data_IF_090378367152
#
_entry.id   IF_090378367152
#
_cell.length_a   1.000
_cell.length_b   1.000
_cell.length_c   1.000
_cell.angle_alpha   90.00
_cell.angle_beta   90.00
_cell.angle_gamma   90.00
#
_symmetry.space_group_name_H-M   'P 1'
#
loop_
_entity.id
_entity.type
_entity.pdbx_description
1 polymer ?
#
# COMPACT_ATOMS: atom_id res chain seq x y z
N UNK A 1 -23.57 -2.00 -13.95
CA UNK A 1 -23.23 -1.83 -12.53
C UNK A 1 -22.02 -2.66 -12.65
N UNK A 2 -20.72 -2.54 -12.84
CA UNK A 2 -18.89 -2.84 -12.77
C UNK A 2 -18.04 -2.42 -12.34
N UNK A 3 -18.56 -0.90 -12.10
CA UNK A 3 -17.00 0.25 -11.42
C UNK A 3 -16.66 -0.23 -10.20
N UNK A 4 -17.51 -0.50 -9.40
CA UNK A 4 -17.54 -0.59 -8.00
C UNK A 4 -15.99 -2.25 -8.00
N UNK A 5 -16.96 -2.67 -7.95
CA UNK A 5 -15.27 -3.98 -7.85
C UNK A 5 -13.84 -3.92 -8.79
N UNK A 6 -13.53 -3.16 -9.83
CA UNK A 6 -12.44 -2.61 -10.45
C UNK A 6 -12.00 -1.48 -9.40
N UNK A 7 -12.80 -0.67 -9.15
CA UNK A 7 -12.24 0.37 -7.90
C UNK A 7 -11.48 0.02 -6.85
N UNK A 8 -12.34 -0.88 -5.88
CA UNK A 8 -11.60 -1.85 -5.09
C UNK A 8 -10.20 -2.48 -5.42
N UNK A 9 -10.20 -3.70 -5.92
CA UNK A 9 -9.02 -3.86 -6.51
C UNK A 9 -7.72 -2.78 -6.65
N UNK A 10 -8.14 -1.76 -7.30
CA UNK A 10 -7.44 -0.24 -7.56
C UNK A 10 -6.43 0.04 -6.39
N UNK A 11 -7.71 0.48 -4.87
CA UNK A 11 -7.22 0.54 -3.89
C UNK A 11 -6.95 -0.39 -3.39
N UNK A 12 -7.05 -1.84 -3.09
CA UNK A 12 -6.43 -2.72 -2.18
C UNK A 12 -4.80 -2.63 -2.89
N UNK A 13 -4.37 -2.81 -4.37
CA UNK A 13 -3.16 -2.55 -5.05
C UNK A 13 -2.42 -1.43 -4.27
N UNK A 14 -2.77 -0.25 -4.53
CA UNK A 14 -2.40 0.52 -4.35
C UNK A 14 -2.18 0.72 -2.94
N UNK A 15 -3.18 -0.16 -1.53
CA UNK A 15 -2.43 -0.05 -0.53
C UNK A 15 -1.52 -0.98 -0.01
N UNK A 16 -1.29 -2.29 -0.84
CA UNK A 16 -0.22 -3.21 -0.92
C UNK A 16 1.44 -2.35 -0.88
N UNK A 17 1.36 -1.81 -2.18
CA UNK A 17 2.46 -0.86 -2.55
C UNK A 17 2.85 0.13 -1.14
N UNK A 18 1.77 1.04 -0.81
CA UNK A 18 2.05 1.67 0.05
C UNK A 18 2.43 1.42 1.49
N UNK A 19 2.31 -0.02 2.09
CA UNK A 19 2.61 -1.01 3.16
C UNK A 19 3.52 -1.08 2.99
N UNK A 20 4.05 -2.02 1.38
CA UNK A 20 5.53 -2.48 1.52
C UNK A 20 6.40 -1.34 1.11
N UNK A 21 6.39 -0.25 0.58
CA UNK A 21 7.26 0.84 0.29
C UNK A 21 7.74 1.45 1.69
N UNK A 22 6.91 1.61 2.79
CA UNK A 22 6.67 2.02 3.99
C UNK A 22 7.71 1.09 4.98
N UNK A 23 7.06 -0.04 5.26
CA UNK A 23 7.70 -1.49 6.06
C UNK A 23 9.14 -1.66 5.54
N UNK A 24 8.80 -2.06 4.39
CA UNK A 24 10.19 -2.39 3.36
C UNK A 24 11.21 -1.44 3.18
N UNK A 25 10.73 -0.87 2.52
CA UNK A 25 11.25 0.65 1.69
C UNK A 25 11.83 1.68 2.84
N UNK A 26 11.20 1.74 4.62
CA UNK A 26 11.79 2.69 4.87
C UNK A 26 11.16 4.08 4.51
N UNK A 27 10.78 4.08 3.47
CA UNK A 27 10.04 5.38 3.20
C UNK A 27 8.89 6.30 4.28
N UNK A 28 9.68 7.26 4.45
CA UNK A 28 8.76 7.97 5.59
C UNK A 28 7.46 8.70 4.89
N UNK A 29 5.98 8.43 4.96
CA UNK A 29 4.68 8.71 4.36
C UNK A 29 5.01 10.11 4.28
N UNK A 30 5.54 10.85 4.51
CA UNK A 30 5.73 11.93 3.36
C UNK A 30 6.26 12.32 2.51
N UNK A 31 7.30 11.54 2.88
CA UNK A 31 8.39 11.24 1.18
C UNK A 31 7.79 10.59 0.37
N UNK A 32 6.95 9.70 0.87
CA UNK A 32 6.19 8.54 -0.40
C UNK A 32 4.84 9.09 -0.87
N UNK A 33 4.47 10.34 -0.46
CA UNK A 33 3.32 10.52 -0.83
C UNK A 33 3.41 11.85 -1.68
N UNK A 34 4.43 12.48 -1.84
CA UNK A 34 5.46 13.27 -2.53
C UNK A 34 5.50 12.52 -4.09
N UNK A 35 5.95 11.17 -3.90
CA UNK A 35 6.88 10.43 -4.98
C UNK A 35 5.45 10.54 -5.52
N UNK A 36 4.30 9.45 -5.30
CA UNK A 36 3.04 9.26 -5.47
C UNK A 36 2.03 10.32 -5.88
N UNK A 37 2.52 11.50 -5.97
CA UNK A 37 1.97 12.70 -6.09
C UNK A 37 0.01 12.35 -5.25
N UNK A 38 0.28 11.77 -3.77
CA UNK A 38 -0.91 11.84 -3.03
C UNK A 38 -0.56 12.46 -1.59
N UNK A 39 -2.00 12.66 -0.72
CA UNK A 39 -1.52 13.58 0.32
C UNK A 39 -1.47 11.99 1.26
N UNK A 40 -0.29 12.22 2.60
CA UNK A 40 0.08 11.98 3.84
C UNK A 40 -1.21 11.05 4.04
N UNK A 41 -2.05 11.26 4.52
CA UNK A 41 -3.19 10.92 5.06
C UNK A 41 -3.75 9.63 3.87
N UNK A 42 -3.53 9.55 2.39
CA UNK A 42 -3.51 8.66 1.90
C UNK A 42 -2.75 7.64 1.65
N UNK A 43 -1.59 7.85 1.86
CA UNK A 43 -0.11 6.95 2.15
C UNK A 43 -0.71 6.21 3.22
N UNK A 44 -1.30 6.80 4.72
CA UNK A 44 -1.27 6.34 5.98
C UNK A 44 -2.90 5.28 5.85
N UNK A 45 -3.57 5.48 5.06
CA UNK A 45 -4.94 4.96 4.73
C UNK A 45 -4.45 3.58 3.91
N UNK A 46 -3.43 3.74 2.97
CA UNK A 46 -2.68 2.84 1.90
C UNK A 46 -1.71 1.95 3.01
N UNK A 47 -1.46 2.21 4.00
CA UNK A 47 -0.43 1.39 4.67
C UNK A 47 -1.20 0.12 5.42
N UNK A 48 -2.36 0.72 6.16
CA UNK A 48 -3.41 0.14 6.75
C UNK A 48 -4.05 -1.00 6.09
N UNK A 49 -4.72 -0.71 5.01
CA UNK A 49 -5.52 -1.15 3.85
C UNK A 49 -4.49 -2.64 3.07
N UNK A 50 -3.23 -2.34 2.99
CA UNK A 50 -2.40 -2.63 2.54
C UNK A 50 -1.86 -3.95 3.77
N UNK A 51 -1.91 -3.80 4.55
CA UNK A 51 -1.58 -4.62 5.79
C UNK A 51 -2.69 -6.12 5.99
N UNK A 52 -4.09 -5.15 5.69
CA UNK A 52 -4.91 -5.85 5.76
C UNK A 52 -4.81 -6.90 4.63
N UNK A 53 -4.56 -6.33 3.75
CA UNK A 53 -4.71 -7.01 1.91
C UNK A 53 -3.84 -8.57 1.93
N UNK A 54 -2.38 -7.84 2.86
CA UNK A 54 -1.14 -9.10 2.98
C UNK A 54 -1.98 -10.32 4.02
N UNK A 55 -2.66 -9.89 5.16
CA UNK A 55 -2.82 -10.81 6.15
C UNK A 55 -3.99 -11.67 5.18
N UNK A 56 -5.09 -11.16 4.98
CA UNK A 56 -5.66 -11.76 4.36
C UNK A 56 -5.86 -12.64 3.38
N UNK A 57 -4.29 -12.40 2.14
CA UNK A 57 -4.47 -13.33 1.31
C UNK A 57 -3.02 -14.37 1.84
N UNK A 58 -2.71 -14.54 2.82
CA UNK A 58 -1.75 -14.68 3.75
C UNK A 58 -0.43 -14.60 3.17
N UNK A 59 -0.09 -13.08 2.48
CA UNK A 59 1.20 -13.29 1.93
C UNK A 59 2.06 -12.40 2.65
N UNK A 60 3.35 -13.25 2.71
CA UNK A 60 4.67 -12.62 3.57
C UNK A 60 5.50 -11.92 2.54
N UNK A 61 5.98 -10.93 3.55
CA UNK A 61 7.20 -9.78 2.79
C UNK A 61 8.62 -10.96 2.90
N UNK A 62 9.03 -10.59 1.79
CA UNK A 62 10.51 -11.35 1.52
C UNK A 62 11.54 -10.64 0.91
N UNK A 63 12.46 -9.37 2.27
CA UNK A 63 13.44 -8.92 1.67
C UNK A 63 14.57 -9.89 1.13
N UNK A 64 15.34 -9.24 0.12
CA UNK A 64 16.35 -10.07 -0.73
C UNK A 64 17.66 -9.17 -0.61
N UNK A 65 17.67 -7.98 0.15
CA UNK A 65 19.19 -7.69 0.36
C UNK A 65 19.59 -7.28 1.37
N UNK A 66 20.40 -8.64 1.27
CA UNK A 66 21.39 -8.61 2.75
C UNK A 66 22.45 -7.49 2.47
#
# INVERSE_FOLDING_TARGET
MSGGGRRREVVEARGVVSYVAVRVGGLGPPRLGRLLRVSRQSILRGVEIGEHVMIRNGWELKSFWS
#
